data_IF_872338393987
#
_entry.id   IF_872338393987
#
_cell.length_a   1.000
_cell.length_b   1.000
_cell.length_c   1.000
_cell.angle_alpha   90.00
_cell.angle_beta   90.00
_cell.angle_gamma   90.00
#
_symmetry.space_group_name_H-M   'P 1'
#
loop_
_entity.id
_entity.type
_entity.pdbx_description
1 polymer ?
#
# COMPACT_ATOMS: atom_id res chain seq x y z
N UNK A 1 -38.55 -4.73 -35.85
CA UNK A 1 -38.19 -5.95 -34.85
C UNK A 1 -37.04 -6.12 -35.29
N UNK A 2 -35.81 -5.43 -34.22
CA UNK A 2 -34.95 -5.93 -33.26
C UNK A 2 -33.94 -6.65 -34.23
N UNK A 3 -32.56 -6.72 -34.25
CA UNK A 3 -31.32 -6.45 -33.13
C UNK A 3 -29.83 -5.78 -33.90
N UNK A 4 -29.07 -5.07 -33.65
CA UNK A 4 -28.17 -4.66 -32.85
C UNK A 4 -27.38 -6.36 -32.42
N UNK A 5 -25.77 -5.94 -33.38
CA UNK A 5 -25.10 -6.38 -32.66
C UNK A 5 -23.49 -5.66 -33.44
N UNK A 6 -23.07 -4.36 -32.93
CA UNK A 6 -22.45 -4.21 -31.63
C UNK A 6 -20.97 -4.87 -31.87
N UNK A 7 -19.61 -4.25 -32.61
CA UNK A 7 -18.43 -4.35 -32.82
C UNK A 7 -17.69 -4.36 -31.80
N UNK A 8 -17.35 -5.63 -30.94
CA UNK A 8 -16.17 -5.93 -29.74
C UNK A 8 -14.82 -5.21 -30.01
N UNK A 9 -14.69 -4.27 -29.34
CA UNK A 9 -13.01 -3.49 -29.27
C UNK A 9 -12.22 -4.50 -28.37
N UNK A 10 -12.22 -5.42 -28.49
CA UNK A 10 -11.32 -6.06 -27.56
C UNK A 10 -10.34 -5.22 -26.81
N UNK A 11 -10.18 -4.55 -25.96
CA UNK A 11 -8.77 -4.03 -25.15
C UNK A 11 -8.40 -5.14 -24.69
N UNK A 12 -6.89 -5.60 -25.44
CA UNK A 12 -5.70 -6.45 -24.53
C UNK A 12 -5.42 -5.71 -24.16
N UNK A 13 -5.62 -5.30 -22.46
CA UNK A 13 -4.77 -5.31 -21.46
C UNK A 13 -3.58 -5.90 -21.24
N UNK A 14 -2.63 -6.44 -22.40
CA UNK A 14 -1.08 -7.15 -21.46
C UNK A 14 -0.70 -6.55 -20.66
N UNK A 15 -0.42 -7.30 -19.43
CA UNK A 15 0.52 -7.03 -18.71
C UNK A 15 2.23 -7.13 -19.24
N UNK A 16 2.93 -6.05 -18.80
CA UNK A 16 4.58 -6.14 -18.22
C UNK A 16 4.91 -5.80 -19.94
N UNK A 17 5.65 -4.59 -19.85
CA UNK A 17 7.33 -4.17 -20.01
C UNK A 17 8.13 -3.40 -19.50
N UNK A 18 7.93 -3.50 -17.66
CA UNK A 18 8.76 -2.56 -17.24
C UNK A 18 10.49 -2.17 -17.41
N UNK A 19 9.79 -1.76 -18.65
CA UNK A 19 11.82 -1.16 -18.96
C UNK A 19 11.72 -0.15 -19.67
N UNK A 20 10.36 0.89 -20.22
CA UNK A 20 10.90 1.62 -21.29
C UNK A 20 10.89 3.22 -20.26
N UNK A 21 10.12 3.12 -19.10
CA UNK A 21 10.01 4.71 -18.93
C UNK A 21 10.60 5.45 -18.06
N UNK A 22 12.20 5.35 -18.03
CA UNK A 22 13.08 6.06 -17.26
C UNK A 22 12.83 7.34 -18.43
N UNK A 23 12.34 8.00 -18.18
CA UNK A 23 11.77 9.70 -18.49
C UNK A 23 10.74 10.16 -18.95
N UNK A 24 9.75 9.31 -19.13
CA UNK A 24 8.51 9.72 -19.69
C UNK A 24 7.58 10.70 -18.67
N UNK A 25 6.92 11.83 -19.25
CA UNK A 25 6.03 12.56 -18.01
C UNK A 25 4.94 12.38 -17.70
N UNK A 26 4.53 12.14 -16.67
CA UNK A 26 3.11 11.32 -16.29
C UNK A 26 1.56 11.96 -17.28
N UNK A 27 1.57 12.89 -18.08
CA UNK A 27 1.34 13.06 -19.04
C UNK A 27 1.22 12.30 -20.29
N UNK A 28 2.39 11.63 -20.65
CA UNK A 28 2.97 10.68 -21.89
C UNK A 28 2.67 9.64 -21.30
N UNK A 29 2.74 8.65 -20.04
CA UNK A 29 3.21 7.38 -19.30
C UNK A 29 1.44 7.63 -19.27
N UNK A 30 0.47 8.10 -19.12
CA UNK A 30 -1.29 7.58 -18.75
C UNK A 30 -1.68 8.58 -19.99
N UNK A 31 -1.04 8.65 -21.10
CA UNK A 31 -1.66 9.23 -22.25
C UNK A 31 -2.93 10.19 -21.41
N UNK A 32 -2.15 11.53 -20.59
CA UNK A 32 -3.87 12.67 -20.07
C UNK A 32 -3.94 13.50 -21.20
N UNK A 33 -5.48 13.56 -21.83
CA UNK A 33 -5.94 14.87 -22.36
C UNK A 33 -6.29 15.54 -21.96
N UNK A 34 -7.08 16.70 -22.26
CA UNK A 34 -7.96 17.53 -22.06
C UNK A 34 -9.02 17.11 -22.00
N UNK A 35 -9.48 15.52 -22.09
CA UNK A 35 -11.03 15.14 -22.06
C UNK A 35 -10.42 14.76 -20.42
N UNK A 36 -9.44 13.62 -19.74
CA UNK A 36 -8.66 13.52 -18.73
C UNK A 36 -8.79 14.48 -17.51
N UNK A 37 -8.83 15.81 -18.15
CA UNK A 37 -9.05 17.11 -17.23
C UNK A 37 -10.42 17.21 -16.81
N UNK A 38 -11.30 16.52 -17.63
CA UNK A 38 -12.57 16.57 -17.25
C UNK A 38 -13.36 15.58 -16.45
N UNK A 39 -12.39 13.97 -16.89
CA UNK A 39 -12.80 13.36 -16.35
C UNK A 39 -11.22 13.60 -14.91
N UNK A 40 -11.27 14.33 -14.43
CA UNK A 40 -9.83 14.81 -13.30
C UNK A 40 -10.05 13.83 -12.20
N UNK A 41 -10.84 12.99 -11.55
CA UNK A 41 -11.39 12.34 -10.45
C UNK A 41 -10.81 10.92 -11.05
N UNK A 42 -11.08 10.74 -11.92
CA UNK A 42 -10.53 8.91 -12.41
C UNK A 42 -9.07 9.21 -13.00
N UNK A 43 -8.82 10.53 -13.38
CA UNK A 43 -7.05 10.69 -13.94
C UNK A 43 -6.26 10.35 -12.68
N UNK A 44 -6.57 11.39 -12.28
CA UNK A 44 -6.05 11.38 -10.68
C UNK A 44 -6.06 10.05 -10.04
N UNK A 45 -7.10 9.52 -9.72
CA UNK A 45 -7.18 8.03 -9.07
C UNK A 45 -6.08 7.09 -9.77
N UNK A 46 -6.30 6.73 -11.06
CA UNK A 46 -5.55 6.18 -12.23
C UNK A 46 -3.88 6.71 -12.11
N UNK A 47 -3.62 8.01 -12.45
CA UNK A 47 -1.88 7.85 -12.00
C UNK A 47 -1.65 8.02 -10.74
N UNK A 48 -2.18 8.27 -9.51
CA UNK A 48 -2.15 7.99 -8.31
C UNK A 48 -1.65 6.38 -7.82
N UNK A 49 -2.76 5.66 -8.12
CA UNK A 49 -2.81 4.24 -7.76
C UNK A 49 -1.49 3.60 -8.54
N UNK A 50 -1.46 3.68 -9.70
CA UNK A 50 -0.29 3.49 -11.06
C UNK A 50 0.86 3.57 -10.79
N UNK A 51 1.27 4.90 -10.08
CA UNK A 51 2.94 5.52 -9.30
C UNK A 51 2.92 5.15 -7.99
N UNK A 52 1.73 4.29 -7.37
CA UNK A 52 1.60 3.70 -6.07
C UNK A 52 2.87 2.63 -6.08
N UNK A 53 3.95 2.07 -5.70
CA UNK A 53 4.28 0.86 -5.11
C UNK A 53 3.35 -0.09 -4.84
N UNK A 54 2.57 0.32 -3.48
CA UNK A 54 2.00 -0.46 -3.17
C UNK A 54 0.35 -0.24 -3.75
N UNK A 55 -0.87 -0.85 -4.30
CA UNK A 55 -2.07 -0.13 -4.47
C UNK A 55 -3.43 0.01 -3.52
N UNK A 56 -3.06 -0.65 -2.44
CA UNK A 56 -3.43 -0.68 -0.98
C UNK A 56 -2.75 0.75 -0.27
N UNK A 57 -1.77 1.53 -0.81
CA UNK A 57 -1.29 2.27 -0.22
C UNK A 57 -2.27 3.73 0.96
N UNK A 58 -3.18 3.64 -0.04
CA UNK A 58 -4.50 4.63 0.67
C UNK A 58 -5.04 3.90 1.51
N UNK A 59 -4.95 2.52 1.90
CA UNK A 59 -5.76 1.95 2.54
C UNK A 59 -7.25 1.49 1.75
N UNK A 60 -7.01 1.32 0.51
CA UNK A 60 -7.69 0.86 -0.07
C UNK A 60 -9.14 2.09 -0.18
N UNK A 61 -8.83 2.83 0.17
CA UNK A 61 -9.71 4.30 0.21
C UNK A 61 -9.70 5.30 -0.92
N UNK A 62 -10.57 5.64 -1.65
CA UNK A 62 -10.43 6.18 -3.06
C UNK A 62 -8.95 7.36 -2.56
N UNK A 63 -8.18 7.39 -3.49
CA UNK A 63 -7.24 8.72 -3.28
C UNK A 63 -7.52 9.87 -3.08
N UNK A 64 -8.47 10.79 -3.43
CA UNK A 64 -8.94 11.44 -3.55
C UNK A 64 -9.65 11.88 -2.41
N UNK A 65 -10.29 10.99 -1.67
CA UNK A 65 -10.98 11.08 -0.35
C UNK A 65 -9.56 11.52 0.60
N UNK A 66 -8.42 10.54 0.57
CA UNK A 66 -7.56 10.69 1.38
C UNK A 66 -6.89 12.06 1.34
N UNK A 67 -6.31 12.51 -0.24
CA UNK A 67 -6.01 13.99 -0.67
C UNK A 67 -6.35 14.53 0.37
N UNK A 68 -8.13 14.64 0.23
CA UNK A 68 -8.97 15.92 0.77
C UNK A 68 -8.51 15.63 2.47
N UNK A 69 -9.08 14.55 3.21
CA UNK A 69 -9.00 14.12 4.83
C UNK A 69 -7.59 14.81 5.11
N UNK A 70 -6.78 14.41 4.31
CA UNK A 70 -5.50 14.68 5.21
C UNK A 70 -4.84 16.31 4.80
N UNK A 71 -5.60 16.82 3.84
CA UNK A 71 -5.25 18.05 3.57
C UNK A 71 -4.25 18.31 2.60
N UNK A 72 -3.98 17.83 1.74
CA UNK A 72 -2.54 17.19 1.01
C UNK A 72 -3.94 18.02 -0.50
N UNK A 73 -5.03 17.91 -0.58
CA UNK A 73 -5.64 18.43 -2.05
C UNK A 73 -6.52 19.73 -1.23
N UNK A 74 -6.10 21.11 -1.63
CA UNK A 74 -6.51 22.37 -0.62
C UNK A 74 -8.41 22.08 -1.51
N UNK A 75 -8.81 23.00 -0.62
CA UNK A 75 -10.45 23.86 -1.12
C UNK A 75 -10.35 24.19 -2.34
N UNK A 76 -8.97 25.39 -2.78
CA UNK A 76 -9.30 26.00 -3.76
C UNK A 76 -9.04 24.81 -4.95
N UNK A 77 -8.09 23.90 -4.98
CA UNK A 77 -7.72 23.03 -6.21
C UNK A 77 -8.92 21.96 -6.01
N UNK A 78 -9.63 21.45 -5.10
CA UNK A 78 -10.81 21.16 -5.30
C UNK A 78 -12.14 21.86 -6.22
N UNK A 79 -12.11 23.01 -5.63
CA UNK A 79 -13.01 23.51 -6.81
C UNK A 79 -12.71 23.82 -8.10
N UNK A 80 -11.68 24.24 -8.26
CA UNK A 80 -10.67 24.07 -9.93
C UNK A 80 -11.22 23.20 -10.69
N UNK A 81 -10.75 21.83 -9.49
CA UNK A 81 -10.97 20.71 -10.29
C UNK A 81 -12.01 19.92 -10.97
N UNK A 82 -13.00 20.52 -10.20
CA UNK A 82 -14.89 20.31 -9.74
C UNK A 82 -15.30 21.49 -11.17
N UNK A 83 -14.68 22.59 -11.30
CA UNK A 83 -14.83 23.37 -12.24
C UNK A 83 -14.42 22.90 -14.02
N UNK A 84 -13.37 22.24 -14.14
CA UNK A 84 -13.03 21.53 -15.33
C UNK A 84 -14.08 20.22 -15.58
N UNK A 85 -14.82 19.44 -14.66
CA UNK A 85 -15.73 18.56 -14.60
C UNK A 85 -16.82 19.04 -15.84
N UNK A 86 -17.46 20.62 -15.40
CA UNK A 86 -18.81 21.27 -15.65
C UNK A 86 -18.38 21.77 -16.95
N UNK A 87 -17.28 21.58 -17.49
CA UNK A 87 -16.78 22.29 -18.86
C UNK A 87 -16.74 21.67 -20.15
N UNK A 88 -17.53 22.08 -21.26
CA UNK A 88 -16.82 21.88 -22.36
C UNK A 88 -15.48 21.37 -22.74
N UNK A 89 -14.81 20.34 -23.27
CA UNK A 89 -13.38 20.04 -23.40
C UNK A 89 -13.22 20.94 -24.61
N UNK A 90 -13.72 21.31 -25.44
CA UNK A 90 -13.30 22.41 -26.17
C UNK A 90 -13.08 23.70 -26.05
N UNK A 91 -13.58 23.85 -24.50
CA UNK A 91 -13.21 24.83 -23.94
C UNK A 91 -12.16 25.58 -23.11
N UNK A 92 -11.86 24.02 -22.46
CA UNK A 92 -10.87 23.83 -21.03
C UNK A 92 -9.21 24.48 -22.06
N UNK A 93 -8.74 25.50 -21.41
CA UNK A 93 -8.04 26.54 -22.34
C UNK A 93 -6.42 25.38 -22.25
N UNK A 94 -5.27 25.79 -22.72
CA UNK A 94 -4.14 25.42 -22.67
C UNK A 94 -3.53 25.70 -21.20
N UNK A 95 -3.99 26.69 -20.38
CA UNK A 95 -3.18 26.98 -18.92
C UNK A 95 -3.96 26.66 -17.95
N UNK A 96 -5.62 25.71 -18.48
CA UNK A 96 -6.30 25.10 -17.29
C UNK A 96 -5.92 24.04 -17.55
N UNK A 97 -5.37 23.35 -18.48
CA UNK A 97 -5.05 21.89 -18.97
C UNK A 97 -3.26 22.17 -18.22
N UNK A 98 -2.93 23.08 -18.16
CA UNK A 98 -1.07 22.86 -17.61
C UNK A 98 -1.86 22.47 -16.31
N UNK A 99 -2.43 23.54 -15.50
CA UNK A 99 -2.17 23.79 -14.06
C UNK A 99 -3.01 22.28 -13.48
N UNK A 100 -4.16 21.98 -14.59
CA UNK A 100 -4.33 20.50 -13.93
C UNK A 100 -3.04 19.49 -14.06
N UNK A 101 -2.56 19.70 -14.80
CA UNK A 101 -1.15 18.74 -14.75
C UNK A 101 -0.28 18.72 -13.87
N UNK A 102 -0.08 20.10 -13.40
CA UNK A 102 0.75 20.24 -12.39
C UNK A 102 -0.28 19.85 -10.68
N UNK A 103 -1.15 20.07 -10.37
CA UNK A 103 -1.67 18.92 -9.89
C UNK A 103 -1.53 17.91 -9.86
N UNK A 104 -2.08 17.30 -11.16
CA UNK A 104 -1.51 15.63 -11.38
C UNK A 104 -0.24 15.27 -10.89
N UNK A 105 0.76 16.19 -11.16
CA UNK A 105 2.03 15.99 -10.71
C UNK A 105 2.97 16.24 -9.40
N UNK A 106 1.77 17.14 -8.78
CA UNK A 106 1.95 17.85 -6.96
C UNK A 106 1.15 16.88 -6.60
N UNK A 107 -0.13 16.19 -6.70
CA UNK A 107 -0.45 14.95 -5.89
C UNK A 107 0.08 13.70 -5.69
N UNK A 108 0.85 13.17 -6.86
CA UNK A 108 2.02 11.75 -6.71
C UNK A 108 2.72 12.37 -6.22
N UNK A 109 3.66 13.28 -5.75
CA UNK A 109 4.44 13.77 -5.46
C UNK A 109 4.68 13.58 -3.66
N UNK A 110 3.28 13.99 -2.95
CA UNK A 110 2.48 14.24 -1.90
C UNK A 110 2.09 12.74 -1.23
N UNK A 111 2.63 11.87 -1.63
CA UNK A 111 2.06 10.54 -0.98
C UNK A 111 2.97 9.04 -0.65
N UNK A 112 3.97 9.76 -0.34
CA UNK A 112 4.56 8.76 0.66
C UNK A 112 3.92 9.12 2.04
N UNK A 113 3.23 7.73 2.33
CA UNK A 113 2.91 7.59 3.35
C UNK A 113 3.56 6.22 4.11
N UNK A 114 4.41 6.60 5.39
CA UNK A 114 5.06 5.90 6.39
C UNK A 114 3.86 4.63 7.38
N UNK A 115 4.05 3.18 7.45
CA UNK A 115 2.83 2.45 7.97
C UNK A 115 3.77 1.89 9.03
N UNK A 116 3.32 2.01 10.33
CA UNK A 116 3.05 1.86 11.42
C UNK A 116 1.97 1.46 12.44
N UNK A 117 2.15 0.40 12.95
CA UNK A 117 0.94 -0.18 14.27
C UNK A 117 1.13 1.08 14.99
N UNK A 118 -0.43 1.18 14.66
CA UNK A 118 -1.58 2.12 15.93
C UNK A 118 -2.13 1.62 16.78
N UNK A 119 -2.35 1.82 18.39
CA UNK A 119 -2.87 1.02 19.09
C UNK A 119 -4.27 0.00 18.77
N UNK A 120 -5.14 0.75 17.78
CA UNK A 120 -6.05 0.19 17.41
C UNK A 120 -5.92 -0.80 16.17
N UNK A 121 -5.19 -1.07 15.79
CA UNK A 121 -4.47 -2.10 14.72
C UNK A 121 -4.54 -3.80 15.04
N UNK A 122 -4.31 -3.74 16.57
CA UNK A 122 -4.23 -5.33 17.10
C UNK A 122 -5.16 -5.72 17.35
N UNK A 123 -6.20 -6.43 16.77
CA UNK A 123 -7.54 -7.25 16.99
C UNK A 123 -7.77 -8.24 18.27
N UNK A 124 -6.58 -8.99 17.86
CA UNK A 124 -6.39 -9.90 18.93
C UNK A 124 -4.50 -10.24 19.45
N UNK A 125 -4.24 -9.33 20.18
CA UNK A 125 -2.40 -9.54 20.66
C UNK A 125 -2.12 -10.91 21.10
N UNK A 126 -2.71 -11.02 22.26
CA UNK A 126 -2.94 -12.61 22.58
C UNK A 126 -2.71 -14.00 21.43
N UNK A 127 -3.70 -14.22 20.44
CA UNK A 127 -3.83 -15.06 19.81
C UNK A 127 -2.86 -14.47 18.30
N UNK A 128 -2.32 -13.26 18.54
CA UNK A 128 -1.05 -13.25 17.65
C UNK A 128 0.24 -13.51 18.25
N UNK A 129 0.32 -13.44 19.93
CA UNK A 129 1.47 -14.51 19.89
C UNK A 129 1.55 -15.51 20.84
N UNK A 130 0.67 -16.06 20.58
CA UNK A 130 0.45 -17.37 20.68
C UNK A 130 0.50 -18.24 19.34
N UNK A 131 0.07 -17.50 17.62
CA UNK A 131 0.91 -18.24 16.84
C UNK A 131 1.71 -17.53 15.94
N UNK A 132 2.45 -16.90 16.78
CA UNK A 132 3.95 -16.33 16.26
C UNK A 132 4.83 -17.54 17.13
N UNK A 133 4.70 -18.17 18.71
CA UNK A 133 5.31 -18.95 18.75
C UNK A 133 5.33 -20.18 18.72
N UNK A 134 3.85 -20.34 18.48
CA UNK A 134 3.24 -21.78 17.87
C UNK A 134 4.30 -22.06 16.39
N UNK A 135 3.68 -21.44 15.71
CA UNK A 135 4.55 -21.54 14.24
C UNK A 135 6.16 -21.31 14.08
N UNK A 136 6.40 -20.82 14.73
CA UNK A 136 8.38 -21.10 14.80
C UNK A 136 8.79 -21.99 14.71
N UNK A 137 8.20 -23.31 15.55
CA UNK A 137 8.54 -24.55 15.53
C UNK A 137 8.02 -25.44 14.77
N UNK A 138 7.69 -24.84 13.60
CA UNK A 138 7.21 -25.70 12.32
C UNK A 138 8.47 -25.80 11.57
N UNK A 139 8.92 -26.78 11.39
CA UNK A 139 9.62 -27.39 10.01
C UNK A 139 9.86 -26.40 8.94
N UNK A 140 8.93 -26.26 8.20
CA UNK A 140 8.49 -25.94 6.93
C UNK A 140 9.04 -24.10 7.57
N UNK A 141 9.95 -23.09 6.78
CA UNK A 141 10.35 -21.71 6.43
C UNK A 141 9.09 -21.41 6.77
N UNK A 142 8.82 -20.44 7.60
CA UNK A 142 7.63 -19.41 7.53
C UNK A 142 7.29 -17.89 8.55
N UNK A 143 6.56 -17.19 8.28
CA UNK A 143 7.03 -15.77 8.79
C UNK A 143 7.28 -15.66 10.49
N UNK A 144 6.66 -16.81 11.11
CA UNK A 144 7.24 -16.76 12.21
C UNK A 144 8.60 -17.10 12.70
N UNK A 145 9.09 -18.55 11.55
CA UNK A 145 10.65 -18.92 12.25
C UNK A 145 11.17 -17.93 11.98
N UNK A 146 10.99 -17.28 10.75
CA UNK A 146 12.10 -16.15 9.93
C UNK A 146 12.20 -15.10 11.00
N UNK A 147 10.68 -14.35 11.57
CA UNK A 147 10.89 -13.35 12.65
C UNK A 147 11.96 -14.00 13.63
N UNK A 148 11.59 -15.14 14.32
CA UNK A 148 12.28 -15.33 15.46
C UNK A 148 14.08 -16.00 14.97
N UNK A 149 14.41 -16.35 14.46
CA UNK A 149 15.90 -16.65 13.98
C UNK A 149 16.63 -15.72 12.97
N UNK A 150 15.93 -14.91 12.08
CA UNK A 150 16.56 -13.75 11.80
C UNK A 150 16.00 -12.43 11.96
N UNK A 151 14.99 -12.16 12.12
CA UNK A 151 14.69 -10.27 12.20
C UNK A 151 14.66 -10.17 13.68
N UNK A 152 13.98 -10.85 14.60
CA UNK A 152 14.48 -10.70 16.18
C UNK A 152 15.39 -10.67 16.66
N UNK A 153 15.74 -9.75 17.77
CA UNK A 153 16.93 -9.93 18.54
C UNK A 153 16.19 -11.19 19.41
N UNK A 154 17.10 -11.73 20.41
CA UNK A 154 17.24 -12.62 21.12
C UNK A 154 15.96 -11.86 22.76
N UNK A 155 16.53 -10.67 23.00
CA UNK A 155 15.40 -10.29 24.14
C UNK A 155 13.75 -10.03 23.71
N UNK A 156 13.77 -9.39 22.28
CA UNK A 156 12.49 -9.27 21.49
C UNK A 156 11.70 -10.49 21.41
N UNK A 157 12.43 -11.52 21.08
CA UNK A 157 11.57 -13.25 21.04
C UNK A 157 11.47 -13.67 22.40
N UNK A 158 12.51 -13.57 23.77
CA UNK A 158 12.02 -14.18 25.07
C UNK A 158 10.99 -13.24 25.22
N UNK A 159 10.71 -11.88 25.02
CA UNK A 159 9.61 -11.41 25.12
C UNK A 159 8.07 -11.56 24.50
N UNK A 160 8.48 -12.04 23.40
CA UNK A 160 7.32 -12.58 22.39
C UNK A 160 6.53 -14.15 23.50
N UNK A 161 7.67 -14.72 23.74
CA UNK A 161 7.31 -16.17 24.58
C UNK A 161 6.93 -15.99 25.76
N UNK A 162 7.18 -15.07 26.09
CA UNK A 162 6.84 -14.39 27.92
C UNK A 162 5.15 -13.94 27.85
N UNK A 163 5.16 -13.19 26.71
CA UNK A 163 3.76 -12.38 26.55
C UNK A 163 2.66 -13.96 26.14
N UNK A 164 3.25 -15.06 25.29
CA UNK A 164 2.44 -15.91 24.84
C UNK A 164 1.84 -17.00 25.85
N UNK A 165 2.84 -17.43 27.03
CA UNK A 165 3.11 -17.68 28.22
C UNK A 165 1.41 -17.13 28.95
N UNK A 166 1.26 -15.73 29.01
CA UNK A 166 0.16 -15.33 29.73
C UNK A 166 -1.23 -15.88 29.55
N UNK A 167 -2.23 -15.47 30.54
CA UNK A 167 -3.92 -15.89 30.10
C UNK A 167 -4.57 -14.95 29.22
N UNK A 168 -4.18 -13.53 29.22
CA UNK A 168 -4.22 -13.00 27.99
C UNK A 168 -3.11 -11.64 28.32
N UNK A 169 -3.41 -10.75 27.44
CA UNK A 169 -2.24 -9.40 27.20
C UNK A 169 -3.07 -8.18 28.11
N UNK A 170 -2.36 -7.14 28.85
CA UNK A 170 -2.42 -5.95 29.71
C UNK A 170 -2.40 -5.06 28.30
N UNK A 171 -3.28 -3.99 28.15
CA UNK A 171 -2.90 -2.86 27.27
C UNK A 171 -1.30 -2.50 27.34
N UNK A 172 -0.62 -2.34 28.65
CA UNK A 172 0.55 -2.07 28.59
C UNK A 172 1.18 -3.27 28.07
N UNK A 173 1.19 -4.71 27.96
CA UNK A 173 1.76 -5.49 26.94
C UNK A 173 1.66 -5.50 25.70
N UNK A 174 0.09 -5.05 25.82
CA UNK A 174 -0.10 -4.60 24.14
C UNK A 174 0.67 -3.73 23.34
N UNK A 175 0.77 -2.52 24.23
CA UNK A 175 2.09 -1.41 23.77
C UNK A 175 2.77 -1.66 23.89
N UNK A 176 3.77 -2.77 24.32
CA UNK A 176 5.48 -3.20 23.83
C UNK A 176 5.02 -4.20 23.39
N UNK A 177 3.91 -5.08 22.99
CA UNK A 177 3.98 -5.66 21.35
C UNK A 177 4.12 -5.37 20.55
N UNK A 178 2.88 -3.79 20.20
CA UNK A 178 2.98 -2.96 19.47
C UNK A 178 4.55 -2.22 19.19
N UNK A 179 4.81 -1.96 20.09
CA UNK A 179 6.86 -1.70 19.69
C UNK A 179 7.40 -2.68 18.98
N UNK A 180 7.60 -3.85 19.72
CA UNK A 180 8.32 -5.21 18.94
C UNK A 180 8.02 -4.95 17.54
N UNK A 181 6.48 -5.10 17.45
CA UNK A 181 5.78 -5.12 15.89
C UNK A 181 6.74 -4.31 14.82
N UNK A 182 6.48 -2.90 15.63
CA UNK A 182 6.70 -1.83 14.50
C UNK A 182 8.41 -1.41 14.20
N UNK A 183 9.44 -2.27 15.45
CA UNK A 183 10.72 -2.43 15.19
C UNK A 183 11.22 -3.43 13.98
N UNK A 184 10.47 -4.64 14.19
CA UNK A 184 10.73 -5.45 12.47
C UNK A 184 10.20 -5.22 11.43
N UNK A 185 9.12 -4.34 11.56
CA UNK A 185 8.85 -3.83 10.00
C UNK A 185 9.74 -2.78 9.78
N UNK A 186 10.43 -2.01 10.06
CA UNK A 186 11.38 -0.96 9.76
C UNK A 186 13.06 -2.18 9.69
N UNK A 187 13.15 -2.83 9.55
CA UNK A 187 14.26 -4.19 9.48
C UNK A 187 14.18 -4.78 8.52
N UNK A 188 15.82 -4.76 7.51
CA UNK A 188 15.34 -4.56 5.66
C UNK A 188 15.23 -6.46 5.99
N UNK A 189 15.65 -7.25 6.47
CA UNK A 189 15.53 -8.51 6.95
C UNK A 189 14.03 -9.01 6.90
N UNK A 190 13.35 -7.81 7.77
CA UNK A 190 11.73 -8.38 7.63
C UNK A 190 11.30 -9.40 6.58
N UNK A 191 11.17 -9.02 5.71
CA UNK A 191 10.49 -10.16 4.68
C UNK A 191 11.63 -10.89 4.26
N UNK A 192 11.11 -12.21 3.58
CA UNK A 192 11.75 -13.21 3.34
C UNK A 192 10.23 -13.93 2.06
N UNK A 193 11.33 -13.89 1.05
CA UNK A 193 10.13 -14.04 0.05
C UNK A 193 9.73 -16.18 0.01
N UNK A 194 10.94 -16.59 0.41
CA UNK A 194 10.27 -18.12 0.66
C UNK A 194 9.56 -18.32 1.96
N UNK A 195 9.56 -17.89 2.56
CA UNK A 195 8.91 -17.66 4.52
C UNK A 195 6.96 -16.82 3.97
N UNK A 196 7.02 -16.38 3.05
CA UNK A 196 5.89 -15.49 2.53
C UNK A 196 4.83 -16.51 1.75
N UNK A 197 6.01 -16.87 0.86
CA UNK A 197 5.06 -17.79 -0.59
C UNK A 197 4.34 -18.92 0.55
N UNK A 198 5.39 -19.93 1.73
CA UNK A 198 5.02 -20.86 2.17
C UNK A 198 3.93 -20.00 3.04
N UNK A 199 3.29 -19.40 3.41
CA UNK A 199 2.12 -18.89 4.47
C UNK A 199 1.51 -18.83 3.15
N UNK A 200 1.29 -18.21 2.24
CA UNK A 200 0.12 -17.63 0.77
C UNK A 200 0.63 -17.58 -0.19
N UNK A 201 0.10 -18.18 -1.21
CA UNK A 201 -0.04 -17.96 -2.86
C UNK A 201 -0.86 -17.10 -3.54
N UNK A 202 -0.02 -15.77 -3.59
CA UNK A 202 -1.71 -14.70 -4.18
C UNK A 202 -0.82 -13.62 -4.62
N UNK A 203 -1.48 -13.12 -5.64
CA UNK A 203 -1.08 -11.42 -6.07
C UNK A 203 -0.45 -10.40 -5.23
N UNK A 204 -0.70 -10.66 -4.02
CA UNK A 204 -0.44 -9.70 -3.14
C UNK A 204 0.93 -9.82 -2.57
N UNK A 205 1.13 -11.36 -2.25
CA UNK A 205 2.68 -12.01 -1.88
C UNK A 205 3.57 -11.48 -3.32
N UNK A 206 3.29 -12.01 -4.67
CA UNK A 206 3.89 -11.52 -5.67
C UNK A 206 4.81 -10.06 -5.91
N UNK A 207 3.13 -9.32 -5.78
CA UNK A 207 3.35 -7.54 -5.70
C UNK A 207 4.83 -7.14 -4.52
N UNK A 208 4.76 -7.71 -3.55
CA UNK A 208 5.78 -7.40 -2.78
C UNK A 208 7.17 -8.15 -2.68
N UNK A 209 7.23 -9.16 -3.59
CA UNK A 209 8.24 -9.78 -3.66
C UNK A 209 9.03 -8.95 -4.97
N UNK A 210 8.12 -8.49 -6.04
CA UNK A 210 8.60 -7.61 -6.99
C UNK A 210 9.29 -6.31 -6.56
N UNK A 211 8.39 -5.68 -5.84
CA UNK A 211 9.19 -4.47 -5.19
C UNK A 211 10.19 -4.85 -3.97
N UNK A 212 10.31 -5.68 -3.33
CA UNK A 212 11.47 -6.23 -1.80
C UNK A 212 12.75 -6.31 -3.31
N UNK A 213 12.61 -6.93 -4.50
CA UNK A 213 13.74 -7.40 -5.44
C UNK A 213 14.45 -6.15 -5.86
N UNK A 214 13.61 -4.91 -6.08
CA UNK A 214 14.63 -3.55 -6.79
C UNK A 214 15.72 -3.21 -6.06
N UNK A 215 16.33 -2.78 -7.29
CA UNK A 215 17.68 -2.20 -6.92
C UNK A 215 17.20 -0.70 -6.14
N UNK A 216 17.63 -0.19 -4.62
CA UNK A 216 17.63 0.71 -4.11
C UNK A 216 16.29 1.26 -3.73
N UNK A 217 16.11 0.18 -3.27
CA UNK A 217 13.89 0.46 -2.20
C UNK A 217 14.55 1.41 -1.03
N UNK A 218 13.80 2.20 -1.52
CA UNK A 218 14.30 3.33 0.16
C UNK A 218 13.73 3.10 1.12
N UNK A 219 14.20 3.67 2.44
CA UNK A 219 13.69 3.11 3.73
C UNK A 219 12.20 3.20 3.54
N UNK A 220 11.41 4.20 3.19
CA UNK A 220 10.37 4.40 3.37
C UNK A 220 9.23 2.95 2.76
N UNK A 221 9.86 2.83 1.39
CA UNK A 221 9.07 1.54 0.61
C UNK A 221 9.50 0.14 1.08
N UNK A 222 10.69 0.13 1.74
CA UNK A 222 11.04 -1.27 2.54
C UNK A 222 9.64 -1.44 3.45
N UNK A 223 9.78 0.09 4.35
CA UNK A 223 8.68 0.01 6.03
C UNK A 223 7.75 -0.54 5.35
N UNK A 224 7.07 -0.25 4.37
CA UNK A 224 5.72 -0.22 3.57
C UNK A 224 5.18 -1.91 3.38
N UNK A 225 6.37 -2.33 2.35
CA UNK A 225 6.27 -3.88 1.75
C UNK A 225 6.65 -4.49 3.33
N UNK A 226 6.97 -4.07 4.00
CA UNK A 226 7.41 -5.07 5.58
C UNK A 226 5.91 -4.96 5.92
N UNK A 227 5.43 -3.59 6.34
CA UNK A 227 3.87 -3.44 6.48
C UNK A 227 2.85 -4.57 6.23
N UNK A 228 2.75 -4.79 4.66
CA UNK A 228 1.56 -5.37 4.00
C UNK A 228 2.37 -6.85 4.03
N UNK A 229 3.38 -7.18 4.65
CA UNK A 229 4.01 -8.85 4.98
C UNK A 229 3.70 -9.19 6.23
N UNK A 230 3.70 -7.82 7.07
CA UNK A 230 2.98 -8.45 8.51
C UNK A 230 1.63 -8.82 8.50
N UNK A 231 0.92 -7.99 7.86
CA UNK A 231 -0.67 -8.08 7.82
C UNK A 231 -0.96 -9.38 7.09
N UNK A 232 -0.21 -9.88 5.78
CA UNK A 232 -0.17 -11.14 4.85
C UNK A 232 0.10 -12.27 6.07
N UNK A 233 1.57 -12.54 6.84
CA UNK A 233 1.82 -13.28 7.86
C UNK A 233 0.60 -13.49 8.74
N UNK A 234 -0.06 -12.33 9.59
CA UNK A 234 -1.19 -12.85 10.36
C UNK A 234 -2.53 -12.27 10.42
N UNK A 235 -3.33 -12.16 9.00
CA UNK A 235 -4.21 -11.45 8.63
C UNK A 235 -5.90 -11.18 9.69
N UNK A 236 -5.56 -12.10 10.40
CA UNK A 236 -6.56 -12.41 11.36
C UNK A 236 -6.55 -11.49 12.84
N UNK A 237 -5.41 -10.92 12.74
CA UNK A 237 -4.69 -10.27 13.95
C UNK A 237 -4.49 -9.12 13.92
N UNK A 238 -4.85 -8.45 12.39
CA UNK A 238 -4.19 -7.11 12.52
C UNK A 238 -5.78 -6.60 11.76
N UNK A 239 -5.71 -5.16 12.14
CA UNK A 239 -6.80 -4.56 11.26
C UNK A 239 -6.46 -4.44 9.81
N UNK A 240 -7.20 -4.20 8.96
CA UNK A 240 -6.81 -3.91 7.53
C UNK A 240 -5.70 -2.43 7.71
N UNK A 241 -4.70 -2.96 6.77
CA UNK A 241 -3.58 -1.89 6.31
C UNK A 241 -4.14 -0.28 6.25
N UNK A 242 -5.37 0.21 6.15
CA UNK A 242 -6.11 1.23 5.72
C UNK A 242 -6.30 2.02 7.05
N UNK A 243 -6.33 1.21 8.54
CA UNK A 243 -6.36 2.00 9.54
C UNK A 243 -5.12 1.99 10.03
N UNK A 244 -3.94 1.76 9.71
CA UNK A 244 -2.87 1.52 10.53
C UNK A 244 -2.29 3.05 10.29
N UNK A 245 -1.79 4.04 11.16
CA UNK A 245 -1.26 4.95 11.42
C UNK A 245 -0.06 5.30 9.92
N UNK A 246 0.02 7.14 9.67
CA UNK A 246 0.68 7.29 8.46
C UNK A 246 1.65 8.39 9.12
#
# INVERSE_FOLDING_TARGET
>A
MKKIVAGLFVVALLASCSSLEKGASLEQKYSITKESAKEWDKTIIQVVEGESLIEDWYGNENPIIYLRKTGKMSEKDFNFLTSLEKKDVTTITDEEYSDFLDLVNKYNKKLPRKFYLADENLKNPKGLVDRMVRESFVKMENPSNHIKNVVATQEEWEQIVAFSQQNDLSEKDTKKLRKILNKFIKRNEFYDERAWYNREISDRVIKITNIDAKENTTSLEQNNVNAKALYIAYPEYFSTLDKWDD
#
